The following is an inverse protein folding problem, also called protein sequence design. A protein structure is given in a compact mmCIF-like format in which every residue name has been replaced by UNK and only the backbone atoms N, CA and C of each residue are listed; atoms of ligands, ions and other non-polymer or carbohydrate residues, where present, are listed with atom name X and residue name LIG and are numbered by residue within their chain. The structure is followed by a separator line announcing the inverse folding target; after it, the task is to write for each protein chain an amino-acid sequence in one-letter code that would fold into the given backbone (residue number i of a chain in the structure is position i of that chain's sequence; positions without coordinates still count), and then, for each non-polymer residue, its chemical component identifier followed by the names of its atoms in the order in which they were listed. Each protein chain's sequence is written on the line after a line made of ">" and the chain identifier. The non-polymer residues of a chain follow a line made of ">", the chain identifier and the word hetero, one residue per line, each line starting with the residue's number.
data_IF_059859214930
#
_entry.id   IF_059859214930
#
_cell.length_a   1.000
_cell.length_b   1.000
_cell.length_c   1.000
_cell.angle_alpha   90.00
_cell.angle_beta   90.00
_cell.angle_gamma   90.00
#
_symmetry.space_group_name_H-M   'P 1'
#
loop_
_entity.id
_entity.type
_entity.pdbx_description
1 polymer ?
#
# COMPACT_ATOMS: atom_id res chain seq x y z
N UNK A 1 -29.98 -51.79 -35.79
CA UNK A 1 -28.46 -51.08 -35.83
C UNK A 1 -29.54 -49.77 -36.81
N UNK A 2 -29.54 -48.47 -36.23
CA UNK A 2 -28.73 -48.37 -34.72
C UNK A 2 -30.02 -46.82 -34.18
N UNK A 3 -29.80 -47.48 -32.94
CA UNK A 3 -30.49 -46.31 -32.16
C UNK A 3 -29.85 -46.68 -30.87
N UNK A 4 -28.32 -46.52 -31.00
CA UNK A 4 -27.03 -45.83 -29.34
C UNK A 4 -27.02 -44.70 -29.61
N UNK A 5 -26.90 -43.95 -30.99
CA UNK A 5 -26.13 -42.76 -30.93
C UNK A 5 -26.28 -41.74 -30.17
N UNK A 6 -28.00 -41.54 -30.19
CA UNK A 6 -28.29 -40.04 -29.33
C UNK A 6 -28.38 -39.83 -27.87
N UNK A 7 -27.70 -41.04 -27.02
CA UNK A 7 -27.52 -40.81 -25.74
C UNK A 7 -25.92 -40.42 -25.22
N UNK A 8 -25.34 -40.54 -26.08
CA UNK A 8 -23.99 -40.34 -25.74
C UNK A 8 -23.71 -38.64 -25.90
N UNK A 9 -24.12 -38.03 -26.63
CA UNK A 9 -23.63 -36.64 -26.71
C UNK A 9 -24.48 -35.61 -25.86
N UNK A 10 -25.59 -35.98 -25.40
CA UNK A 10 -25.86 -35.43 -24.20
C UNK A 10 -25.41 -35.54 -22.78
N UNK A 11 -24.52 -36.54 -22.75
CA UNK A 11 -23.96 -36.79 -21.05
C UNK A 11 -22.80 -36.44 -21.28
N UNK A 12 -21.50 -35.46 -22.14
CA UNK A 12 -20.56 -35.33 -22.32
C UNK A 12 -20.30 -34.26 -22.08
N UNK A 13 -21.22 -33.16 -22.67
CA UNK A 13 -21.86 -32.01 -22.33
C UNK A 13 -22.18 -31.41 -20.97
N UNK A 14 -22.72 -32.44 -19.62
CA UNK A 14 -22.59 -32.35 -18.71
C UNK A 14 -21.70 -32.14 -17.31
N UNK A 15 -20.23 -33.07 -17.81
CA UNK A 15 -19.29 -33.32 -17.08
C UNK A 15 -18.10 -32.19 -17.11
N UNK A 16 -17.85 -31.41 -18.54
CA UNK A 16 -17.17 -30.50 -18.76
C UNK A 16 -16.53 -29.05 -17.94
N UNK A 17 -17.81 -28.89 -17.34
CA UNK A 17 -17.61 -27.18 -16.63
C UNK A 17 -17.09 -27.65 -15.19
N UNK A 18 -17.07 -28.54 -14.95
CA UNK A 18 -16.64 -28.72 -13.15
C UNK A 18 -15.34 -29.27 -13.40
N UNK A 19 -14.59 -30.11 -14.53
CA UNK A 19 -12.85 -30.41 -14.72
C UNK A 19 -12.30 -29.24 -14.71
N UNK A 20 -12.99 -28.56 -15.86
CA UNK A 20 -12.12 -27.20 -16.34
C UNK A 20 -12.09 -26.30 -15.37
N UNK A 21 -12.86 -26.28 -14.39
CA UNK A 21 -12.80 -25.22 -13.26
C UNK A 21 -11.87 -25.56 -11.83
N UNK A 22 -12.04 -27.07 -11.96
CA UNK A 22 -10.71 -27.92 -10.80
C UNK A 22 -9.41 -27.79 -11.82
N UNK A 23 -9.32 -27.69 -12.93
CA UNK A 23 -7.88 -27.73 -13.31
C UNK A 23 -7.64 -26.30 -13.40
N UNK A 24 -8.66 -25.35 -13.90
CA UNK A 24 -8.20 -23.77 -13.12
C UNK A 24 -7.85 -23.55 -11.68
N UNK A 25 -8.39 -23.96 -10.84
CA UNK A 25 -8.21 -23.58 -9.39
C UNK A 25 -6.68 -24.71 -8.75
N UNK A 26 -6.92 -25.83 -9.47
CA UNK A 26 -4.87 -26.14 -9.24
C UNK A 26 -4.05 -25.58 -9.98
N UNK A 27 -4.66 -24.36 -11.09
CA UNK A 27 -3.38 -23.67 -11.65
C UNK A 27 -3.08 -22.12 -10.67
N UNK A 28 -3.66 -22.05 -10.04
CA UNK A 28 -3.58 -20.56 -8.99
C UNK A 28 -3.12 -20.98 -7.56
N UNK A 29 -2.32 -19.63 -7.00
CA UNK A 29 -1.98 -20.19 -5.60
C UNK A 29 -2.96 -19.76 -4.79
N UNK A 30 -3.22 -20.81 -3.68
CA UNK A 30 -4.39 -20.12 -2.89
C UNK A 30 -3.33 -19.79 -1.53
N UNK A 31 -3.84 -18.85 -1.06
CA UNK A 31 -2.98 -18.07 0.13
C UNK A 31 -3.53 -18.92 1.39
N UNK A 32 -3.01 -19.72 2.06
CA UNK A 32 -2.98 -20.17 3.29
C UNK A 32 -2.50 -19.76 4.33
N UNK A 33 -3.26 -19.05 5.36
CA UNK A 33 -2.33 -18.56 6.42
C UNK A 33 -2.21 -19.72 7.53
N UNK A 34 -1.09 -19.51 8.00
CA UNK A 34 -0.03 -20.23 9.01
C UNK A 34 0.56 -19.53 9.95
N UNK A 35 0.72 -20.22 11.56
CA UNK A 35 1.23 -19.38 12.33
C UNK A 35 2.68 -19.59 11.81
N UNK A 36 3.66 -18.26 12.19
CA UNK A 36 5.10 -17.66 11.36
C UNK A 36 5.07 -16.84 11.95
N UNK A 37 6.76 -16.54 12.46
CA UNK A 37 7.22 -15.48 12.44
C UNK A 37 7.49 -14.65 10.97
N UNK A 38 7.72 -13.77 11.47
CA UNK A 38 8.18 -11.88 10.53
C UNK A 38 9.63 -12.77 9.96
N UNK A 39 10.23 -12.61 8.36
CA UNK A 39 11.17 -13.25 8.18
C UNK A 39 12.61 -12.61 8.95
N UNK A 40 12.49 -10.99 9.13
CA UNK A 40 13.46 -10.65 9.62
C UNK A 40 13.37 -10.98 11.34
N UNK A 41 12.39 -11.55 11.95
CA UNK A 41 12.52 -11.81 13.63
C UNK A 41 13.22 -13.35 13.41
N UNK A 42 13.09 -14.04 12.43
CA UNK A 42 13.80 -15.48 12.32
C UNK A 42 15.70 -15.28 11.48
N UNK A 43 15.58 -14.18 10.46
CA UNK A 43 17.12 -13.67 10.25
C UNK A 43 17.83 -13.24 11.46
N UNK A 44 17.24 -12.42 12.50
CA UNK A 44 18.02 -11.66 14.07
C UNK A 44 18.67 -13.25 14.98
N UNK A 45 18.19 -14.26 14.10
CA UNK A 45 18.44 -15.55 14.88
C UNK A 45 20.37 -15.43 14.55
N UNK A 46 20.13 -15.42 13.18
CA UNK A 46 21.66 -15.01 13.12
C UNK A 46 22.63 -14.27 13.62
N UNK A 47 23.86 -14.43 13.95
CA UNK A 47 24.83 -13.53 14.47
C UNK A 47 25.18 -12.33 13.91
N UNK A 48 25.08 -12.64 12.53
CA UNK A 48 25.67 -11.90 11.44
C UNK A 48 24.24 -10.33 11.30
N UNK A 49 23.58 -10.71 11.04
CA UNK A 49 22.42 -9.71 10.92
C UNK A 49 22.03 -9.32 12.40
N UNK A 50 22.21 -10.24 13.53
CA UNK A 50 21.87 -9.54 14.72
C UNK A 50 23.16 -8.24 14.79
N UNK A 51 23.93 -8.33 14.40
CA UNK A 51 25.06 -7.31 14.51
C UNK A 51 24.90 -6.46 13.65
N UNK A 52 24.82 -6.26 12.45
CA UNK A 52 24.01 -5.13 11.79
C UNK A 52 22.77 -4.63 12.08
N UNK A 53 22.07 -5.32 12.81
CA UNK A 53 20.70 -4.76 13.50
C UNK A 53 21.38 -4.10 14.77
N UNK A 54 22.34 -3.97 15.42
CA UNK A 54 23.02 -3.80 17.16
C UNK A 54 23.56 -2.60 16.61
N UNK A 55 23.85 -2.32 15.51
CA UNK A 55 24.69 -1.28 14.77
C UNK A 55 23.68 0.14 14.39
N UNK A 56 22.76 -0.28 14.32
CA UNK A 56 21.46 1.15 13.79
C UNK A 56 21.31 1.84 15.05
N UNK A 57 20.91 1.40 15.78
CA UNK A 57 20.59 2.22 17.62
C UNK A 57 21.87 3.09 17.32
N UNK A 58 23.10 2.78 17.14
CA UNK A 58 24.21 3.42 17.44
C UNK A 58 24.27 4.72 16.46
N UNK A 59 24.16 4.79 15.16
CA UNK A 59 24.05 5.24 14.12
C UNK A 59 23.06 6.61 14.33
N UNK A 60 21.89 5.51 14.85
CA UNK A 60 20.51 6.91 15.10
C UNK A 60 21.15 8.14 16.12
N UNK A 61 21.62 7.59 17.50
CA UNK A 61 21.98 8.27 18.51
C UNK A 61 23.10 9.36 18.10
N UNK A 62 23.92 8.80 17.12
CA UNK A 62 25.08 9.56 16.47
C UNK A 62 24.36 10.79 15.92
N UNK A 63 23.76 10.63 15.02
CA UNK A 63 22.82 11.20 14.51
C UNK A 63 22.19 12.43 14.96
N UNK A 64 21.14 11.59 15.84
CA UNK A 64 20.71 12.45 16.40
C UNK A 64 21.19 13.68 17.07
N UNK A 65 22.60 13.40 17.59
CA UNK A 65 23.16 14.15 18.54
C UNK A 65 23.96 15.71 17.40
N UNK A 66 24.21 14.63 16.37
CA UNK A 66 25.00 15.62 15.74
C UNK A 66 23.78 16.57 15.30
N UNK A 67 22.61 16.30 15.15
CA UNK A 67 22.07 17.67 14.63
C UNK A 67 21.75 18.12 15.76
N UNK A 68 21.62 17.70 17.05
CA UNK A 68 20.81 18.81 18.23
C UNK A 68 22.16 19.22 18.66
N UNK A 69 23.69 19.16 18.80
CA UNK A 69 24.49 20.14 18.80
C UNK A 69 24.67 20.87 16.93
N UNK A 70 23.93 20.79 16.41
CA UNK A 70 23.96 21.94 14.81
C UNK A 70 23.13 22.54 14.89
N UNK A 71 21.70 22.51 15.39
CA UNK A 71 20.71 23.43 15.90
C UNK A 71 21.61 24.22 17.28
N UNK A 72 21.77 23.48 18.26
CA UNK A 72 22.25 24.34 19.26
C UNK A 72 23.22 25.66 19.02
N UNK A 73 23.99 25.42 17.97
CA UNK A 73 25.48 25.70 17.69
C UNK A 73 24.36 26.98 16.56
N UNK A 74 23.83 27.13 16.13
CA UNK A 74 23.05 28.11 15.08
C UNK A 74 21.83 28.46 15.57
N UNK A 75 21.44 28.18 16.82
CA UNK A 75 20.08 28.80 17.27
C UNK A 75 19.83 29.13 18.76
N UNK A 76 21.24 27.90 19.27
CA UNK A 76 21.16 27.90 20.85
C UNK A 76 20.19 27.24 21.49
N UNK A 77 19.49 26.22 21.17
CA UNK A 77 18.55 25.38 21.61
C UNK A 77 18.17 23.79 20.40
N UNK A 78 18.24 22.83 20.67
CA UNK A 78 18.43 21.80 19.99
C UNK A 78 16.67 21.31 19.35
N UNK A 79 16.72 20.58 18.65
CA UNK A 79 15.33 20.48 17.99
C UNK A 79 14.81 19.06 17.05
N UNK A 80 16.22 18.17 17.51
CA UNK A 80 15.43 16.80 17.05
C UNK A 80 14.65 16.43 16.31
N UNK A 81 14.49 17.38 15.09
CA UNK A 81 13.52 16.85 13.92
C UNK A 81 12.09 17.32 14.27
N UNK A 82 11.90 18.11 15.09
CA UNK A 82 10.49 18.33 15.57
C UNK A 82 9.58 19.25 14.59
N UNK A 83 10.36 20.46 14.09
CA UNK A 83 9.88 21.31 13.12
C UNK A 83 9.26 20.97 11.98
N UNK A 84 9.90 19.46 11.58
CA UNK A 84 9.33 19.24 9.82
C UNK A 84 8.34 18.42 10.54
N UNK A 85 8.10 17.34 11.73
CA UNK A 85 7.32 16.88 12.53
C UNK A 85 6.05 17.68 12.56
N UNK A 86 5.92 18.49 13.33
CA UNK A 86 4.93 19.46 13.83
C UNK A 86 4.25 20.17 12.18
N UNK A 87 4.86 20.92 11.00
CA UNK A 87 4.44 21.01 9.91
C UNK A 87 4.09 19.81 9.03
N UNK A 88 4.62 18.29 9.01
CA UNK A 88 4.01 17.39 8.28
C UNK A 88 3.20 16.60 8.95
N UNK A 89 2.25 16.99 10.16
CA UNK A 89 1.38 16.80 11.21
C UNK A 89 0.69 17.57 11.38
N UNK A 90 0.56 18.73 11.15
CA UNK A 90 -0.55 19.90 10.79
C UNK A 90 -1.89 18.99 10.72
N UNK A 91 -2.98 19.87 11.75
CA UNK A 91 -4.12 19.42 11.53
C UNK A 91 -4.00 18.05 11.95
N UNK A 92 -3.22 17.14 12.64
CA UNK A 92 -3.51 15.97 12.93
C UNK A 92 -5.14 15.36 13.66
N UNK A 93 -5.79 16.39 14.41
CA UNK A 93 -7.07 15.89 15.31
C UNK A 93 -8.00 16.11 14.22
N UNK A 94 -7.92 16.73 12.98
CA UNK A 94 -9.11 16.88 11.65
C UNK A 94 -8.87 15.36 10.76
N UNK A 95 -7.59 15.00 10.98
CA UNK A 95 -7.16 13.71 9.92
C UNK A 95 -7.76 12.55 11.01
N UNK A 96 -8.04 13.00 12.01
CA UNK A 96 -7.99 11.17 13.12
C UNK A 96 -9.97 11.59 12.97
N UNK A 97 -10.46 12.87 12.86
CA UNK A 97 -12.07 12.82 12.64
C UNK A 97 -12.46 12.87 11.21
N UNK A 98 -11.70 12.64 10.56
CA UNK A 98 -11.78 11.98 8.70
C UNK A 98 -11.86 11.07 8.96
N UNK A 99 -10.87 9.83 9.75
CA UNK A 99 -10.60 8.65 9.87
C UNK A 99 -11.97 7.63 10.03
N UNK A 100 -12.34 8.55 11.35
CA UNK A 100 -13.37 8.05 11.88
C UNK A 100 -14.75 8.34 10.89
N UNK A 101 -15.06 9.25 10.42
CA UNK A 101 -15.63 9.19 9.16
C UNK A 101 -15.79 8.38 7.91
N UNK A 102 -14.61 8.01 7.38
CA UNK A 102 -14.52 7.13 6.37
C UNK A 102 -14.85 5.55 7.37
N UNK A 103 -14.53 5.05 8.60
CA UNK A 103 -14.67 4.03 9.04
C UNK A 103 -16.14 3.90 9.41
N UNK A 104 -17.07 4.22 9.75
CA UNK A 104 -18.17 4.73 9.92
C UNK A 104 -18.94 3.60 8.51
N UNK A 105 -18.56 4.59 7.66
CA UNK A 105 -19.70 4.19 6.15
C UNK A 105 -18.71 2.74 5.54
N UNK A 106 -17.60 2.12 6.04
CA UNK A 106 -16.88 0.80 5.79
C UNK A 106 -17.74 0.13 6.76
N UNK A 107 -18.49 -0.24 7.76
CA UNK A 107 -19.32 -0.91 8.46
C UNK A 107 -20.48 -0.92 8.09
N UNK A 108 -21.04 -0.03 7.35
CA UNK A 108 -22.35 -0.34 6.70
C UNK A 108 -21.84 -1.08 5.37
N UNK A 109 -20.76 -1.42 5.28
CA UNK A 109 -20.59 -2.42 3.66
C UNK A 109 -21.28 -3.84 4.21
N UNK A 110 -20.77 -3.97 5.39
CA UNK A 110 -21.39 -5.06 5.99
C UNK A 110 -22.82 -5.40 5.99
N UNK A 111 -23.26 -4.39 6.84
CA UNK A 111 -24.81 -4.89 6.71
C UNK A 111 -25.87 -4.54 5.44
N UNK A 112 -25.25 -3.89 4.06
CA UNK A 112 -25.78 -3.97 2.89
C UNK A 112 -25.48 -5.07 2.24
N UNK A 113 -24.10 -5.41 2.71
CA UNK A 113 -23.96 -6.91 2.14
C UNK A 113 -25.04 -8.17 2.69
N UNK A 114 -25.38 -8.20 3.81
CA UNK A 114 -26.16 -8.58 4.46
C UNK A 114 -27.55 -9.09 4.03
N UNK A 115 -27.85 -7.61 4.10
CA UNK A 115 -29.13 -6.93 2.87
C UNK A 115 -29.45 -7.98 1.98
N UNK A 116 -28.40 -7.12 0.85
CA UNK A 116 -28.35 -7.75 -0.47
C UNK A 116 -28.28 -9.70 -0.22
N UNK A 117 -27.54 -10.64 0.10
CA UNK A 117 -27.61 -11.78 0.39
C UNK A 117 -28.50 -12.48 1.03
N UNK A 118 -29.40 -11.90 1.80
CA UNK A 118 -30.77 -12.24 2.15
C UNK A 118 -31.63 -12.24 1.10
N UNK A 119 -32.20 -11.28 0.56
CA UNK A 119 -33.41 -10.45 -0.20
C UNK A 119 -32.48 -11.30 -1.66
N UNK A 120 -31.08 -11.42 -1.73
CA UNK A 120 -31.30 -12.08 -3.03
C UNK A 120 -31.83 -13.50 -3.48
N UNK A 121 -31.72 -14.50 -2.35
CA UNK A 121 -32.25 -15.91 -2.01
C UNK A 121 -34.01 -15.80 -2.42
N UNK A 122 -34.82 -14.31 -2.41
CA UNK A 122 -36.23 -14.35 -2.16
C UNK A 122 -36.41 -13.10 -3.57
N UNK A 123 -35.75 -13.25 -4.18
CA UNK A 123 -35.97 -12.34 -5.55
C UNK A 123 -35.89 -13.02 -6.29
N UNK A 124 -37.13 -12.44 -6.96
CA UNK A 124 -37.05 -13.18 -8.75
C UNK A 124 -36.00 -12.58 -9.60
N UNK A 125 -36.19 -11.17 -9.84
CA UNK A 125 -35.12 -10.34 -10.79
C UNK A 125 -33.58 -10.54 -10.08
N UNK A 126 -32.97 -11.63 -9.65
CA UNK A 126 -31.89 -11.19 -9.16
C UNK A 126 -30.56 -10.56 -9.73
N UNK A 127 -30.69 -10.63 -11.52
CA UNK A 127 -29.81 -9.57 -11.83
C UNK A 127 -29.88 -8.59 -11.61
N UNK A 128 -30.76 -7.91 -11.55
CA UNK A 128 -31.27 -6.52 -11.68
C UNK A 128 -31.05 -5.71 -9.55
N UNK A 129 -31.09 -6.96 -8.71
CA UNK A 129 -30.88 -6.90 -7.66
C UNK A 129 -29.18 -6.56 -7.19
N UNK A 130 -28.29 -7.99 -8.15
CA UNK A 130 -27.03 -8.01 -8.73
C UNK A 130 -26.11 -6.53 -9.03
N UNK A 131 -26.89 -5.74 -10.43
CA UNK A 131 -26.58 -4.95 -10.68
C UNK A 131 -26.72 -3.68 -10.04
N UNK A 132 -28.15 -3.30 -8.93
CA UNK A 132 -28.21 -2.36 -7.90
C UNK A 132 -27.44 -2.29 -6.39
N UNK A 133 -27.61 -3.49 -6.09
CA UNK A 133 -25.80 -3.69 -5.46
C UNK A 133 -24.49 -3.45 -5.74
N UNK A 134 -24.25 -3.58 -7.15
CA UNK A 134 -23.20 -3.12 -7.90
C UNK A 134 -22.82 -1.57 -7.92
N UNK A 135 -23.86 -0.88 -8.44
CA UNK A 135 -24.20 0.53 -8.34
C UNK A 135 -24.05 1.51 -6.68
N UNK A 136 -24.53 0.75 -6.16
CA UNK A 136 -24.38 1.08 -4.79
C UNK A 136 -22.79 1.10 -4.04
N UNK A 137 -22.34 -0.15 -3.88
CA UNK A 137 -20.85 -0.38 -3.57
C UNK A 137 -19.56 0.35 -4.84
N UNK A 138 -20.03 0.71 -5.84
CA UNK A 138 -19.52 1.76 -6.85
C UNK A 138 -19.72 2.95 -6.28
N UNK A 139 -20.64 3.77 -6.04
CA UNK A 139 -21.24 4.72 -5.09
C UNK A 139 -20.32 4.67 -3.80
N UNK A 140 -20.26 3.92 -2.79
CA UNK A 140 -19.37 3.89 -2.07
C UNK A 140 -17.63 4.01 -2.16
N UNK A 141 -17.25 3.46 -2.88
CA UNK A 141 -15.91 3.78 -3.36
C UNK A 141 -15.71 4.79 -3.92
N UNK A 142 -16.37 5.24 -4.58
CA UNK A 142 -16.62 6.93 -5.62
C UNK A 142 -16.26 7.58 -4.41
N UNK A 143 -17.34 8.12 -3.56
CA UNK A 143 -17.66 8.50 -2.66
C UNK A 143 -16.70 8.67 -1.58
N UNK A 144 -16.17 7.37 -1.03
CA UNK A 144 -14.64 7.41 -0.21
C UNK A 144 -13.40 8.23 -0.59
N UNK A 145 -13.33 8.07 -1.83
CA UNK A 145 -12.22 8.55 -2.54
C UNK A 145 -12.39 10.18 -2.64
N UNK A 146 -13.89 10.27 -3.21
CA UNK A 146 -14.31 12.37 -3.51
C UNK A 146 -13.92 12.45 -2.06
N UNK A 147 -14.81 12.15 -1.11
CA UNK A 147 -14.50 12.80 0.23
C UNK A 147 -13.27 12.94 1.04
N UNK A 148 -12.66 11.65 0.93
CA UNK A 148 -11.49 11.80 1.55
C UNK A 148 -10.61 12.55 0.93
N UNK A 149 -10.33 12.64 -0.01
CA UNK A 149 -9.72 14.10 -1.08
C UNK A 149 -10.09 15.44 -0.77
N UNK A 150 -11.46 15.29 -0.96
CA UNK A 150 -11.78 16.60 -0.42
C UNK A 150 -11.55 17.55 0.59
N UNK A 151 -11.96 16.33 1.68
CA UNK A 151 -11.03 16.23 3.09
C UNK A 151 -9.64 16.75 3.63
N UNK A 152 -9.20 16.39 3.07
CA UNK A 152 -7.49 16.78 2.84
C UNK A 152 -7.28 18.02 2.49
N UNK A 153 -7.97 18.47 1.48
CA UNK A 153 -7.92 20.12 1.03
C UNK A 153 -8.35 20.90 1.48
N UNK A 154 -9.64 20.82 1.77
CA UNK A 154 -10.31 21.33 2.22
C UNK A 154 -9.58 22.42 4.09
N UNK A 155 -9.10 21.08 4.56
CA UNK A 155 -8.57 21.28 6.05
C UNK A 155 -7.36 21.25 6.26
N UNK A 156 -6.59 21.55 4.55
CA UNK A 156 -4.92 22.28 4.63
C UNK A 156 -4.11 20.99 5.34
N UNK A 157 -4.83 19.77 5.82
CA UNK A 157 -4.02 18.69 6.55
C UNK A 157 -1.74 18.68 6.12
N UNK A 158 -1.82 18.65 6.84
CA UNK A 158 0.01 18.35 6.79
C UNK A 158 0.31 17.19 5.63
N UNK A 159 0.90 17.36 4.98
CA UNK A 159 1.89 16.02 4.07
C UNK A 159 1.81 14.67 4.64
N UNK A 160 2.41 14.40 5.87
CA UNK A 160 1.69 13.06 6.48
C UNK A 160 0.73 12.30 7.21
N UNK A 161 0.13 13.84 7.68
CA UNK A 161 -1.38 13.52 8.15
C UNK A 161 -2.36 12.99 6.53
N UNK A 162 -2.10 13.98 5.68
CA UNK A 162 -2.83 13.72 4.06
C UNK A 162 -2.27 12.17 3.90
N UNK A 163 -1.49 11.54 4.01
CA UNK A 163 -0.93 10.67 3.61
C UNK A 163 -1.03 9.48 4.21
N UNK A 164 -1.62 9.22 5.43
CA UNK A 164 -1.94 8.35 6.41
C UNK A 164 -3.51 8.62 6.06
N UNK A 165 -4.34 9.35 5.65
CA UNK A 165 -5.85 9.61 5.66
C UNK A 165 -5.99 8.30 4.10
N UNK A 166 -5.31 8.83 3.08
CA UNK A 166 -5.20 8.55 1.83
C UNK A 166 -4.69 6.85 1.54
N UNK A 167 -3.87 6.81 2.49
CA UNK A 167 -3.60 4.92 2.50
C UNK A 167 -4.90 4.41 3.38
N UNK A 168 -5.39 5.04 4.73
CA UNK A 168 -6.33 4.34 5.06
C UNK A 168 -7.63 4.22 4.29
N UNK A 169 -7.89 5.52 3.89
CA UNK A 169 -9.13 5.02 2.41
C UNK A 169 -8.90 4.17 1.61
N UNK A 170 -7.21 3.96 1.20
CA UNK A 170 -7.17 2.76 -0.18
C UNK A 170 -7.30 1.73 0.64
N UNK A 171 -6.92 1.61 2.36
CA UNK A 171 -7.03 0.20 2.87
C UNK A 171 -8.27 -0.05 3.41
N UNK A 172 -9.48 1.07 3.39
CA UNK A 172 -10.57 0.66 3.67
C UNK A 172 -11.76 0.19 2.51
N UNK A 173 -11.41 0.53 1.30
CA UNK A 173 -11.75 0.52 0.01
C UNK A 173 -11.20 -1.21 -0.51
N UNK A 174 -10.02 -1.44 -0.15
CA UNK A 174 -9.56 -2.99 -0.53
C UNK A 174 -10.07 -4.04 0.38
N UNK A 175 -10.06 -3.45 1.91
CA UNK A 175 -10.75 -4.83 2.95
C UNK A 175 -12.00 -4.74 2.28
N UNK A 176 -13.06 -3.64 2.02
CA UNK A 176 -14.52 -3.77 1.76
C UNK A 176 -14.69 -4.60 0.61
N UNK A 177 -13.28 -4.70 -0.21
CA UNK A 177 -13.58 -5.26 -1.73
C UNK A 177 -13.55 -6.53 -1.20
N UNK A 178 -12.51 -6.98 -0.63
CA UNK A 178 -12.43 -8.35 -0.05
C UNK A 178 -13.35 -9.24 0.35
N UNK A 179 -14.12 -8.27 1.51
CA UNK A 179 -15.19 -8.75 2.13
C UNK A 179 -16.10 -9.97 1.34
N UNK A 180 -16.97 -8.53 0.36
CA UNK A 180 -17.86 -8.76 -0.84
C UNK A 180 -17.28 -9.91 -1.52
N UNK A 181 -15.86 -9.75 -2.05
CA UNK A 181 -16.31 -10.68 -3.13
C UNK A 181 -15.72 -12.05 -2.83
N UNK A 182 -14.62 -12.00 -1.56
CA UNK A 182 -14.89 -13.87 -0.96
C UNK A 182 -15.81 -14.34 -0.70
N UNK A 183 -17.15 -13.72 -0.46
CA UNK A 183 -18.46 -14.37 0.35
C UNK A 183 -19.69 -14.24 -0.95
N UNK A 184 -19.52 -13.43 -2.02
CA UNK A 184 -20.48 -13.59 -2.58
C UNK A 184 -20.57 -14.93 -3.54
N UNK A 185 -19.74 -14.94 -4.06
CA UNK A 185 -19.40 -16.67 -4.29
C UNK A 185 -20.52 -17.46 -3.87
N UNK A 186 -20.35 -18.04 -2.52
CA UNK A 186 -21.04 -18.11 -1.76
C UNK A 186 -22.50 -18.32 -1.76
N UNK A 187 -23.58 -17.20 -2.16
CA UNK A 187 -24.59 -16.86 -2.78
C UNK A 187 -24.74 -17.05 -3.97
N UNK A 188 -24.02 -16.66 -4.93
CA UNK A 188 -24.09 -17.52 -6.07
C UNK A 188 -23.71 -18.48 -6.34
N UNK A 189 -23.29 -19.16 -5.53
CA UNK A 189 -23.20 -20.91 -6.17
C UNK A 189 -24.34 -21.67 -5.30
N UNK A 190 -24.77 -21.28 -4.78
CA UNK A 190 -25.72 -21.64 -3.93
C UNK A 190 -26.77 -23.11 -4.70
N UNK A 191 -26.83 -22.51 -6.03
CA UNK A 191 -27.91 -23.30 -6.35
C UNK A 191 -27.40 -24.81 -6.77
N UNK A 192 -25.93 -24.91 -6.48
CA UNK A 192 -25.33 -25.83 -6.98
C UNK A 192 -24.92 -26.95 -5.99
N UNK A 193 -24.75 -26.31 -4.53
CA UNK A 193 -24.38 -26.99 -3.42
C UNK A 193 -25.28 -27.25 -2.61
N UNK A 194 -26.33 -26.95 -2.65
CA UNK A 194 -28.15 -27.63 -2.15
C UNK A 194 -27.36 -27.06 -0.52
N UNK A 195 -27.15 -26.37 0.42
CA UNK A 195 -26.93 -26.11 1.50
C UNK A 195 -27.00 -24.64 1.38
N UNK A 196 -27.91 -23.80 2.81
CA UNK A 196 -27.78 -22.49 2.75
C UNK A 196 -26.68 -21.65 2.98
N UNK A 197 -26.45 -20.97 2.36
CA UNK A 197 -24.47 -19.71 2.97
C UNK A 197 -25.02 -19.43 4.00
N UNK A 198 -24.07 -19.75 5.11
CA UNK A 198 -23.93 -18.66 6.41
C UNK A 198 -23.11 -17.99 6.48
N UNK A 199 -23.98 -16.58 6.35
CA UNK A 199 -23.33 -15.27 6.66
C UNK A 199 -22.40 -15.29 7.36
N UNK A 200 -20.81 -14.77 7.41
CA UNK A 200 -19.86 -14.45 8.07
C UNK A 200 -20.88 -13.19 9.47
N UNK A 201 -20.14 -13.64 10.77
CA UNK A 201 -20.67 -12.81 11.98
C UNK A 201 -20.19 -11.41 11.54
N UNK A 202 -20.75 -10.44 12.72
CA UNK A 202 -20.13 -9.11 12.41
C UNK A 202 -18.57 -8.76 12.99
N UNK A 203 -18.64 -9.64 14.22
CA UNK A 203 -17.45 -9.88 14.88
C UNK A 203 -15.81 -10.50 14.02
N UNK A 204 -16.44 -11.03 12.72
CA UNK A 204 -15.20 -11.54 12.04
C UNK A 204 -14.72 -10.64 11.13
N UNK A 205 -15.89 -9.75 10.78
CA UNK A 205 -15.50 -8.45 9.82
C UNK A 205 -14.75 -7.26 10.64
N UNK A 206 -15.28 -6.95 11.77
CA UNK A 206 -14.59 -6.39 12.68
C UNK A 206 -12.90 -6.22 12.67
N UNK A 207 -13.02 -7.67 12.98
CA UNK A 207 -11.27 -8.32 13.44
C UNK A 207 -10.71 -8.03 11.78
N UNK A 208 -11.27 -8.38 10.76
CA UNK A 208 -10.43 -8.28 9.94
C UNK A 208 -10.07 -6.83 9.43
N UNK A 209 -11.26 -6.05 9.90
CA UNK A 209 -10.59 -4.38 9.37
C UNK A 209 -9.82 -4.11 9.74
N UNK A 210 -9.43 -4.82 11.35
CA UNK A 210 -8.27 -4.07 12.16
C UNK A 210 -6.24 -5.11 11.79
N UNK A 211 -7.38 -6.55 11.47
CA UNK A 211 -6.13 -7.56 11.20
C UNK A 211 -4.80 -7.13 9.87
N UNK A 212 -3.63 -7.41 10.24
CA UNK A 212 -2.82 -6.81 9.51
C UNK A 212 -2.60 -7.85 8.09
N UNK A 213 -4.02 -8.12 7.41
CA UNK A 213 -3.78 -8.49 6.03
C UNK A 213 -5.65 -7.71 5.22
N UNK A 214 -5.03 -7.93 3.95
CA UNK A 214 -5.93 -7.31 3.17
C UNK A 214 -6.89 -8.60 2.55
N UNK A 215 -6.42 -9.57 2.34
CA UNK A 215 -7.54 -11.06 1.93
C UNK A 215 -8.00 -11.21 3.00
N UNK A 216 -9.92 -11.45 3.03
CA UNK A 216 -10.91 -12.31 3.60
C UNK A 216 -10.65 -13.51 3.97
N UNK A 217 -10.75 -13.93 5.15
CA UNK A 217 -11.07 -15.58 5.80
C UNK A 217 -11.59 -15.20 7.12
N UNK A 218 -12.50 -16.33 7.08
CA UNK A 218 -13.88 -16.40 8.24
C UNK A 218 -12.91 -16.82 9.78
N UNK A 219 -11.59 -17.42 9.49
CA UNK A 219 -10.60 -17.52 10.44
C UNK A 219 -9.34 -17.62 10.01
N UNK A 220 -8.61 -17.31 10.85
CA UNK A 220 -7.11 -16.28 11.12
C UNK A 220 -6.34 -17.68 12.22
N UNK A 221 -5.33 -17.80 11.87
CA UNK A 221 -4.50 -18.23 13.12
C UNK A 221 -4.27 -17.51 13.91
N UNK A 222 -4.40 -18.24 15.68
CA UNK A 222 -4.45 -16.63 16.37
C UNK A 222 -3.24 -17.30 17.47
N UNK A 223 -2.25 -16.51 18.09
CA UNK A 223 -1.41 -16.20 19.07
C UNK A 223 -2.34 -16.73 20.65
N UNK A 224 -2.04 -17.25 21.20
CA UNK A 224 -2.24 -17.78 23.10
C UNK A 224 -2.60 -16.56 23.81
N UNK A 225 -1.45 -15.43 23.50
CA UNK A 225 -1.49 -14.46 24.39
C UNK A 225 -0.76 -13.24 23.74
N UNK A 226 -1.18 -12.12 24.39
CA UNK A 226 0.14 -10.94 23.79
C UNK A 226 1.17 -10.53 24.37
N UNK A 227 2.07 -10.51 23.87
CA UNK A 227 3.52 -10.69 24.26
C UNK A 227 4.29 -9.08 24.57
N UNK A 228 4.03 -8.09 25.30
CA UNK A 228 3.72 -6.86 25.59
C UNK A 228 4.93 -6.29 25.80
N UNK A 229 6.40 -7.18 25.66
CA UNK A 229 7.73 -6.97 25.70
C UNK A 229 7.97 -6.03 23.68
N UNK A 230 7.51 -7.63 23.44
CA UNK A 230 7.57 -7.03 21.82
C UNK A 230 6.98 -6.19 21.14
N UNK A 231 5.28 -5.68 22.09
CA UNK A 231 4.55 -4.47 21.19
C UNK A 231 5.50 -3.24 21.78
N UNK A 232 6.15 -3.28 22.89
CA UNK A 232 6.69 -1.93 22.99
C UNK A 232 8.12 -1.83 22.54
N UNK A 233 8.84 -3.21 22.00
CA UNK A 233 9.96 -2.81 20.98
C UNK A 233 9.20 -2.02 19.80
N UNK A 234 8.82 -2.68 19.14
CA UNK A 234 7.81 -2.57 17.97
C UNK A 234 7.35 -0.86 18.04
N UNK A 235 6.87 -0.20 19.26
CA UNK A 235 6.40 1.20 19.16
C UNK A 235 7.71 1.72 19.31
N UNK A 236 8.62 1.66 20.53
CA UNK A 236 9.92 2.38 20.19
C UNK A 236 11.01 2.66 18.87
N UNK A 237 10.53 1.08 18.14
CA UNK A 237 11.16 1.39 16.85
C UNK A 237 10.47 2.21 15.75
N UNK A 238 9.75 2.42 15.69
CA UNK A 238 8.79 3.35 14.90
C UNK A 238 8.68 4.38 14.99
N UNK A 239 8.94 4.80 16.80
CA UNK A 239 9.24 6.26 16.78
C UNK A 239 10.32 6.55 17.16
N UNK A 240 11.11 6.03 16.80
CA UNK A 240 12.70 5.94 16.69
C UNK A 240 13.14 6.32 14.95
N UNK A 241 12.60 5.85 14.18
CA UNK A 241 12.66 5.98 12.36
C UNK A 241 11.86 7.01 12.22
N UNK A 242 10.65 7.25 12.58
CA UNK A 242 9.97 8.86 12.54
C UNK A 242 10.80 9.81 12.83
N UNK A 243 11.37 9.83 13.96
CA UNK A 243 12.07 10.66 14.46
C UNK A 243 13.29 10.96 13.71
N UNK A 244 13.76 9.61 13.10
CA UNK A 244 15.54 9.49 12.41
C UNK A 244 15.02 10.15 11.02
N UNK A 245 13.94 9.72 10.24
CA UNK A 245 13.33 10.58 9.09
C UNK A 245 13.47 11.94 9.09
N UNK A 246 13.09 12.28 10.06
CA UNK A 246 12.37 13.58 9.86
C UNK A 246 13.62 14.79 9.98
N UNK A 247 14.34 14.33 10.83
CA UNK A 247 15.62 15.06 11.24
C UNK A 247 16.84 14.41 9.77
N UNK A 248 16.95 13.18 8.87
CA UNK A 248 17.46 12.96 7.68
C UNK A 248 16.75 13.88 6.47
N UNK A 249 15.47 13.91 6.65
CA UNK A 249 14.91 15.25 5.46
C UNK A 249 15.33 16.42 5.45
N UNK A 250 15.23 16.85 6.98
CA UNK A 250 15.40 18.33 6.96
C UNK A 250 16.65 18.42 6.93
N UNK A 251 17.76 17.62 6.92
CA UNK A 251 19.49 18.04 7.19
C UNK A 251 20.52 17.89 5.52
N UNK A 252 19.24 17.35 4.77
CA UNK A 252 19.79 16.76 3.51
C UNK A 252 19.00 17.30 2.66
N UNK A 253 17.31 16.74 1.81
CA UNK A 253 16.73 17.49 0.91
C UNK A 253 16.26 18.86 1.21
N UNK A 254 15.88 19.13 2.55
CA UNK A 254 14.86 20.63 2.99
C UNK A 254 15.73 21.79 3.01
N UNK A 255 17.06 21.16 3.64
CA UNK A 255 18.30 22.53 3.93
C UNK A 255 18.58 22.98 2.82
N UNK A 256 19.01 21.60 1.32
CA UNK A 256 19.38 22.55 0.51
C UNK A 256 18.48 22.96 -1.10
N UNK A 257 17.00 22.58 -0.50
CA UNK A 257 15.94 22.70 -1.80
C UNK A 257 15.38 23.85 -1.24
N UNK A 258 14.91 24.51 0.45
CA UNK A 258 14.26 25.57 0.60
C UNK A 258 13.94 26.51 -0.12
N UNK A 259 15.31 26.74 -1.09
CA UNK A 259 15.19 27.92 -1.17
C UNK A 259 15.36 27.94 -2.79
N UNK A 260 14.58 27.05 -3.70
CA UNK A 260 14.14 26.54 -4.70
C UNK A 260 12.94 27.38 -5.05
N UNK A 261 13.52 28.25 -6.20
CA UNK A 261 12.44 29.60 -6.57
C UNK A 261 12.59 31.10 -6.35
N UNK A 262 13.36 31.08 -5.38
CA UNK A 262 14.07 32.14 -4.64
C UNK A 262 15.86 32.79 -5.63
N UNK A 263 16.47 31.37 -5.84
CA UNK A 263 17.79 31.13 -6.57
C UNK A 263 17.37 30.31 -7.65
N UNK A 264 17.96 30.52 -8.58
CA UNK A 264 18.24 29.36 -9.80
C UNK A 264 19.10 28.69 -9.44
N UNK A 265 18.90 26.68 -9.91
CA UNK A 265 19.54 25.86 -9.86
C UNK A 265 20.20 25.58 -10.92
N UNK A 266 21.45 25.21 -11.33
CA UNK A 266 21.67 24.81 -12.13
C UNK A 266 21.45 22.98 -12.55
N UNK A 267 21.25 22.34 -14.03
CA UNK A 267 21.08 21.02 -13.79
C UNK A 267 21.74 19.93 -13.34
N UNK A 268 23.51 20.40 -13.64
CA UNK A 268 24.62 19.91 -12.77
C UNK A 268 24.26 19.76 -11.45
N UNK A 269 24.09 20.71 -10.64
CA UNK A 269 23.92 20.97 -8.94
C UNK A 269 22.76 20.21 -8.70
N UNK A 270 21.41 20.27 -9.35
CA UNK A 270 20.41 18.63 -9.00
C UNK A 270 21.13 17.71 -9.27
N UNK A 271 21.61 17.08 -10.53
CA UNK A 271 22.14 15.92 -10.34
C UNK A 271 23.23 15.94 -9.64
N UNK A 272 24.10 16.75 -8.88
CA UNK A 272 25.05 16.79 -7.93
C UNK A 272 24.05 16.02 -6.29
N UNK A 273 22.99 17.04 -5.96
CA UNK A 273 22.17 16.58 -5.09
C UNK A 273 21.52 15.28 -5.17
N UNK A 274 21.44 14.75 -6.17
CA UNK A 274 20.57 13.74 -6.26
C UNK A 274 22.13 12.61 -5.90
N UNK A 275 22.60 12.67 -6.63
CA UNK A 275 23.80 11.33 -6.27
C UNK A 275 24.34 11.78 -5.13
N UNK A 276 24.22 12.97 -4.82
CA UNK A 276 25.22 12.72 -3.43
C UNK A 276 24.18 12.58 -2.10
N UNK A 277 22.93 12.85 -2.02
CA UNK A 277 22.01 12.55 -1.28
C UNK A 277 21.21 11.28 -1.31
N UNK A 278 21.98 9.87 -2.27
CA UNK A 278 22.06 8.74 -2.75
C UNK A 278 21.57 7.79 -1.31
N UNK A 279 22.84 8.05 -0.45
CA UNK A 279 22.71 7.57 0.78
C UNK A 279 21.38 7.55 1.87
N UNK A 280 20.99 9.09 1.91
CA UNK A 280 19.74 9.43 2.42
C UNK A 280 18.27 8.79 1.68
N UNK A 281 18.54 8.68 0.52
CA UNK A 281 17.46 7.87 -0.11
C UNK A 281 17.29 6.13 0.10
N UNK A 282 18.74 5.69 1.09
CA UNK A 282 18.14 4.59 1.51
C UNK A 282 17.27 4.69 2.88
N UNK A 283 16.56 5.84 3.22
CA UNK A 283 16.11 5.82 4.13
C UNK A 283 14.94 5.09 3.88
N UNK A 284 14.64 4.82 2.46
CA UNK A 284 13.36 4.21 2.46
C UNK A 284 13.34 2.68 2.46
N UNK A 285 14.86 2.45 3.06
CA UNK A 285 14.91 0.96 4.20
C UNK A 285 14.23 1.04 5.35
N UNK A 286 14.04 1.73 5.78
CA UNK A 286 14.06 2.19 7.47
C UNK A 286 12.61 2.65 7.35
N UNK A 287 11.83 2.74 6.48
CA UNK A 287 10.53 3.05 6.41
C UNK A 287 9.86 1.72 6.18
N UNK A 288 10.24 1.27 5.33
CA UNK A 288 10.25 -0.36 4.84
C UNK A 288 9.60 -1.03 6.75
N UNK A 289 11.14 -0.94 6.86
CA UNK A 289 11.46 -1.61 8.34
C UNK A 289 10.04 -1.61 9.28
N UNK A 290 10.00 0.25 9.42
CA UNK A 290 9.18 0.74 10.05
C UNK A 290 7.52 0.48 9.76
N UNK A 291 7.34 -0.10 8.59
CA UNK A 291 6.11 -0.35 8.21
C UNK A 291 5.88 -1.66 8.40
N UNK A 292 6.53 -2.17 7.55
CA UNK A 292 6.17 -4.11 7.14
C UNK A 292 6.55 -4.57 8.36
N UNK A 293 7.31 -4.13 8.96
CA UNK A 293 8.35 -5.20 10.01
C UNK A 293 7.45 -4.93 11.45
N UNK A 294 8.26 -3.17 11.89
CA UNK A 294 7.69 -3.20 13.25
C UNK A 294 6.37 -2.56 13.25
N UNK A 295 5.16 -1.80 12.36
CA UNK A 295 4.28 -1.64 12.51
C UNK A 295 3.17 -2.96 12.24
N UNK A 296 3.34 -3.77 11.21
CA UNK A 296 2.59 -4.71 11.06
C UNK A 296 2.79 -5.94 11.96
N UNK A 297 3.71 -6.26 12.35
CA UNK A 297 4.36 -7.05 13.77
C UNK A 297 3.60 -6.81 15.06
N UNK A 298 3.84 -5.29 15.41
CA UNK A 298 3.07 -4.80 16.55
C UNK A 298 1.35 -4.63 16.54
N UNK A 299 0.58 -4.25 15.58
CA UNK A 299 -0.43 -4.48 15.14
C UNK A 299 -0.90 -6.58 15.06
N UNK A 300 -0.08 -6.98 14.69
CA UNK A 300 -0.28 -8.76 14.70
C UNK A 300 -0.39 -8.94 16.03
N UNK A 301 0.63 -8.69 17.04
CA UNK A 301 0.58 -9.34 18.01
C UNK A 301 -0.45 -8.55 18.90
N UNK A 302 -0.63 -6.99 19.00
CA UNK A 302 -2.11 -6.95 19.50
C UNK A 302 -3.33 -7.74 19.25
N UNK A 303 -3.38 -8.07 18.26
CA UNK A 303 -4.66 -8.42 17.62
C UNK A 303 -4.61 -10.06 17.92
N UNK A 304 -3.72 -10.28 18.31
CA UNK A 304 -3.13 -12.06 18.25
C UNK A 304 -3.37 -12.45 17.09
N UNK A 305 -2.84 -12.21 16.16
CA UNK A 305 -2.61 -12.84 14.53
C UNK A 305 -1.43 -13.48 14.66
N UNK A 306 -1.46 -14.81 14.27
CA UNK A 306 -0.13 -15.64 14.15
C UNK A 306 0.51 -15.57 12.67
N UNK A 307 0.17 -15.22 11.50
CA UNK A 307 0.83 -15.19 10.35
C UNK A 307 1.44 -13.92 10.20
N UNK A 308 2.70 -13.71 10.25
CA UNK A 308 3.43 -12.70 10.20
C UNK A 308 4.31 -12.70 9.04
N UNK A 309 3.71 -13.36 7.39
CA UNK A 309 4.80 -13.00 6.83
C UNK A 309 4.01 -12.34 5.57
N UNK A 310 4.47 -11.12 6.26
CA UNK A 310 4.11 -9.36 5.37
C UNK A 310 5.24 -9.43 4.35
N UNK A 311 6.32 -9.81 4.20
CA UNK A 311 7.55 -9.43 3.48
C UNK A 311 8.20 -10.99 3.37
N UNK A 312 9.05 -11.40 2.11
CA UNK A 312 9.64 -12.02 2.05
C UNK A 312 11.24 -11.49 1.60
N UNK A 313 12.64 -12.18 1.31
CA UNK A 313 13.80 -11.37 0.60
C UNK A 313 13.51 -11.15 -0.34
N UNK A 314 13.37 -10.12 -0.56
CA UNK A 314 12.93 -8.96 -1.79
C UNK A 314 14.24 -8.69 -2.29
N UNK A 315 14.75 -7.99 -1.50
CA UNK A 315 16.15 -7.79 -1.44
C UNK A 315 17.76 -9.22 -2.77
N UNK A 316 16.96 -10.36 -2.37
CA UNK A 316 17.64 -11.37 -3.44
C UNK A 316 17.62 -11.61 -4.31
N UNK A 317 16.33 -11.21 -5.24
CA UNK A 317 15.11 -11.43 -6.36
C UNK A 317 15.72 -10.80 -7.71
N UNK A 318 15.55 -11.56 -8.71
CA UNK A 318 16.40 -11.10 -9.54
C UNK A 318 15.11 -10.46 -10.65
N UNK A 319 14.20 -10.19 -10.77
CA UNK A 319 13.20 -10.06 -11.33
C UNK A 319 12.23 -8.45 -10.14
N UNK A 320 11.79 -7.98 -10.98
CA UNK A 320 10.94 -6.64 -10.43
C UNK A 320 9.56 -7.06 -10.17
N UNK A 321 8.80 -8.26 -11.13
CA UNK A 321 7.70 -8.47 -10.59
C UNK A 321 7.83 -9.97 -9.59
N UNK A 322 8.63 -10.25 -8.94
CA UNK A 322 9.40 -10.85 -8.00
C UNK A 322 9.77 -9.97 -7.06
N UNK A 323 10.40 -9.10 -6.98
CA UNK A 323 10.65 -7.93 -6.17
C UNK A 323 9.32 -7.71 -5.62
N UNK A 324 8.04 -6.59 -6.12
CA UNK A 324 6.65 -6.20 -5.85
C UNK A 324 6.45 -7.70 -4.98
N UNK A 325 6.47 -8.84 -5.43
CA UNK A 325 5.96 -9.67 -4.99
C UNK A 325 6.11 -10.06 -3.73
N UNK A 326 7.52 -9.97 -3.57
CA UNK A 326 8.17 -10.37 -1.81
C UNK A 326 8.39 -8.91 -1.08
N UNK A 327 8.19 -7.87 -1.66
CA UNK A 327 8.19 -6.16 -0.72
C UNK A 327 7.04 -6.51 -0.12
N UNK A 328 5.65 -6.50 -0.59
CA UNK A 328 4.41 -5.83 0.14
C UNK A 328 3.86 -7.33 0.00
N UNK A 329 3.59 -8.17 0.57
CA UNK A 329 3.34 -9.42 0.34
C UNK A 329 1.78 -9.35 0.82
N UNK A 330 0.95 -8.62 1.43
CA UNK A 330 0.19 -8.33 1.98
C UNK A 330 -1.00 -7.52 0.46
N UNK A 331 -0.50 -6.46 0.18
CA UNK A 331 -1.12 -5.95 -0.93
C UNK A 331 -0.78 -6.50 -2.57
N UNK A 332 0.33 -7.42 -2.56
CA UNK A 332 0.40 -8.53 -3.66
C UNK A 332 -0.41 -9.36 -3.73
N UNK A 333 -0.44 -10.04 -2.41
CA UNK A 333 -1.64 -11.23 -2.41
C UNK A 333 -3.22 -10.42 -3.05
N UNK A 334 -3.54 -9.14 -2.57
CA UNK A 334 -4.97 -8.55 -2.27
C UNK A 334 -4.96 -8.34 -4.31
N UNK A 335 -3.85 -7.95 -4.79
CA UNK A 335 -3.75 -7.88 -6.06
C UNK A 335 -3.87 -9.15 -6.84
N UNK A 336 -2.88 -9.95 -6.69
CA UNK A 336 -3.48 -11.27 -7.18
C UNK A 336 -4.32 -12.08 -7.10
N UNK A 337 -5.17 -12.48 -6.07
CA UNK A 337 -6.28 -12.68 -5.57
C UNK A 337 -7.80 -12.45 -6.41
N UNK A 338 -7.68 -11.07 -5.99
CA UNK A 338 -9.15 -10.45 -6.51
C UNK A 338 -8.23 -9.03 -7.99
N UNK A 339 -7.52 -9.52 -8.24
CA UNK A 339 -7.33 -8.36 -9.81
C UNK A 339 -6.75 -9.58 -10.78
N UNK A 340 -5.70 -10.06 -10.54
CA UNK A 340 -4.97 -10.74 -11.40
C UNK A 340 -5.89 -11.96 -12.02
N UNK A 341 -6.12 -12.89 -10.68
CA UNK A 341 -7.18 -14.02 -10.88
C UNK A 341 -8.85 -14.05 -12.05
N UNK A 342 -8.98 -12.54 -11.40
CA UNK A 342 -10.51 -12.27 -12.05
C UNK A 342 -10.25 -11.85 -13.48
N UNK A 343 -8.74 -10.91 -14.08
CA UNK A 343 -8.12 -10.58 -14.61
C UNK A 343 -8.05 -11.53 -16.04
N UNK A 344 -7.98 -12.74 -15.53
CA UNK A 344 -7.33 -14.50 -16.06
C UNK A 344 -8.25 -14.81 -16.08
N UNK A 345 -9.40 -14.69 -15.36
CA UNK A 345 -10.64 -15.67 -16.12
C UNK A 345 -11.69 -15.07 -16.64
N UNK A 346 -11.64 -13.98 -16.74
CA UNK A 346 -12.60 -12.81 -17.30
C UNK A 346 -12.65 -12.21 -18.43
N UNK A 347 -11.05 -11.19 -18.75
CA UNK A 347 -11.22 -10.65 -19.55
C UNK A 347 -9.99 -10.86 -20.24
N UNK A 348 -8.83 -11.28 -19.93
CA UNK A 348 -7.73 -11.90 -20.51
C UNK A 348 -7.27 -12.86 -20.79
N UNK A 349 -7.97 -14.29 -20.86
CA UNK A 349 -7.57 -15.69 -20.78
C UNK A 349 -6.32 -15.71 -21.76
N UNK A 350 -5.06 -16.32 -20.79
CA UNK A 350 -3.85 -16.96 -21.02
C UNK A 350 -2.85 -15.72 -21.31
N UNK A 351 -3.39 -14.53 -21.42
CA UNK A 351 -2.57 -13.05 -21.47
C UNK A 351 -1.71 -12.91 -20.59
N UNK A 352 -1.08 -13.59 -20.15
CA UNK A 352 -0.33 -13.66 -18.40
C UNK A 352 0.25 -11.87 -18.63
N UNK A 353 1.56 -11.70 -19.85
CA UNK A 353 2.10 -10.59 -19.50
C UNK A 353 0.87 -9.34 -19.71
N UNK A 354 -0.07 -8.93 -20.25
CA UNK A 354 -0.75 -8.19 -20.16
C UNK A 354 -1.58 -7.87 -18.96
N UNK A 355 -1.95 -8.85 -18.43
CA UNK A 355 -2.28 -9.22 -16.90
C UNK A 355 -1.29 -8.08 -15.82
N UNK A 356 -0.48 -9.00 -15.81
CA UNK A 356 1.44 -8.17 -14.90
C UNK A 356 1.25 -6.67 -15.50
N UNK A 357 0.93 -6.42 -16.79
CA UNK A 357 1.14 -4.53 -16.81
C UNK A 357 0.21 -4.21 -16.50
N UNK A 358 -1.26 -4.32 -16.27
CA UNK A 358 -2.47 -3.61 -15.80
C UNK A 358 -2.20 -3.82 -14.43
N UNK A 359 -1.93 -4.84 -13.86
CA UNK A 359 -1.54 -4.81 -12.19
C UNK A 359 -0.69 -3.51 -11.77
N UNK A 360 0.67 -3.92 -12.68
CA UNK A 360 1.69 -2.74 -12.42
C UNK A 360 1.05 -1.49 -12.47
N UNK A 361 0.14 -0.92 -13.73
CA UNK A 361 0.08 0.37 -13.83
C UNK A 361 -1.15 0.57 -12.63
N UNK A 362 -2.22 -0.24 -12.66
CA UNK A 362 -3.22 0.01 -11.31
C UNK A 362 -2.45 0.27 -10.06
N UNK A 363 -1.63 -0.55 -9.65
CA UNK A 363 -0.59 -0.20 -8.46
C UNK A 363 0.33 1.03 -8.52
N UNK A 364 0.71 2.04 -9.43
CA UNK A 364 1.52 2.90 -9.82
C UNK A 364 0.27 4.40 -9.68
N UNK A 365 -0.52 3.71 -10.35
CA UNK A 365 -2.05 4.99 -10.08
C UNK A 365 -2.65 5.09 -8.90
N UNK A 366 -2.49 4.17 -7.65
CA UNK A 366 -2.17 4.18 -6.82
C UNK A 366 -1.54 5.01 -5.51
N UNK A 367 -0.25 4.71 -5.95
CA UNK A 367 0.24 5.48 -5.45
C UNK A 367 0.76 6.93 -5.35
N UNK A 368 0.75 6.85 -7.10
CA UNK A 368 0.35 8.57 -7.35
C UNK A 368 -0.63 9.47 -6.86
N UNK A 369 -1.96 8.82 -7.02
CA UNK A 369 -3.33 9.14 -6.25
C UNK A 369 -2.68 10.01 -4.96
N UNK A 370 -1.75 8.68 -4.17
CA UNK A 370 -1.57 8.90 -2.66
C UNK A 370 -0.89 10.01 -2.16
N UNK A 371 0.09 9.80 -3.23
CA UNK A 371 1.15 10.98 -3.26
C UNK A 371 0.93 12.41 -4.16
N UNK A 372 0.00 12.35 -4.97
CA UNK A 372 -0.46 13.15 -4.95
C UNK A 372 -1.20 14.39 -4.59
N UNK A 373 -1.72 13.81 -4.08
CA UNK A 373 -3.25 13.82 -2.85
C UNK A 373 -2.55 14.85 -1.73
N UNK A 374 -1.49 13.77 -1.28
CA UNK A 374 -0.80 14.41 0.00
C UNK A 374 0.40 15.81 -0.01
N UNK A 375 0.79 15.10 -1.45
CA UNK A 375 1.63 16.97 -1.19
C UNK A 375 0.87 18.11 -2.19
N UNK A 376 -0.67 17.63 -2.25
CA UNK A 376 -1.27 18.84 -3.00
C UNK A 376 -1.04 19.29 -4.64
N UNK A 377 -0.14 18.31 -5.41
CA UNK A 377 -0.11 18.56 -6.63
C UNK A 377 0.29 17.66 -7.44
N UNK A 378 -0.27 18.12 -9.19
CA UNK A 378 -0.03 16.60 -9.94
C UNK A 378 0.91 15.97 -10.73
N UNK A 379 1.94 15.37 -9.48
CA UNK A 379 3.35 14.90 -10.06
C UNK A 379 3.37 12.80 -10.43
N UNK A 380 3.50 12.74 -11.23
CA UNK A 380 2.40 11.20 -11.07
C UNK A 380 3.77 10.86 -11.53
N UNK A 381 4.94 10.38 -10.29
CA UNK A 381 6.47 9.87 -10.10
C UNK A 381 6.38 8.61 -9.96
N UNK A 382 5.63 7.62 -9.63
CA UNK A 382 5.61 6.18 -9.16
C UNK A 382 5.38 5.33 -10.57
N UNK A 383 4.44 5.73 -11.89
CA UNK A 383 4.43 5.63 -13.43
C UNK A 383 5.62 5.22 -13.58
N UNK A 384 5.89 6.53 -14.00
CA UNK A 384 7.37 7.04 -14.37
C UNK A 384 8.71 5.81 -13.84
N UNK A 385 8.65 6.01 -12.49
CA UNK A 385 9.84 4.99 -11.85
C UNK A 385 9.68 3.58 -11.85
N UNK A 386 8.40 3.55 -11.62
CA UNK A 386 8.37 1.68 -12.29
C UNK A 386 8.56 1.56 -13.94
N UNK A 387 8.14 2.06 -14.72
CA UNK A 387 8.97 1.81 -16.27
C UNK A 387 10.16 2.09 -16.14
N UNK A 388 11.07 2.92 -15.67
CA UNK A 388 12.28 2.80 -15.84
C UNK A 388 12.68 1.87 -15.07
N UNK A 389 12.15 1.36 -14.02
CA UNK A 389 13.00 0.09 -13.27
C UNK A 389 13.18 -1.01 -14.50
N UNK A 390 11.62 -1.06 -15.22
CA UNK A 390 11.40 -2.44 -15.41
C UNK A 390 12.15 -2.55 -17.35
N UNK A 391 12.56 -0.84 -17.32
CA UNK A 391 13.60 -0.49 -18.80
C UNK A 391 14.98 -0.80 -18.47
N UNK A 392 15.83 -0.07 -17.46
CA UNK A 392 17.28 0.05 -16.65
C UNK A 392 17.50 -1.29 -16.56
N UNK A 393 16.27 -2.98 -16.12
CA UNK A 393 16.93 -3.99 -15.43
C UNK A 393 16.79 -4.79 -16.82
N UNK A 394 15.99 -4.68 -18.09
CA UNK A 394 16.18 -5.32 -19.01
C UNK A 394 17.82 -5.02 -20.40
N UNK A 395 18.42 -3.79 -19.89
CA UNK A 395 19.75 -3.36 -20.04
C UNK A 395 20.80 -4.10 -19.31
N UNK A 396 20.35 -3.57 -18.26
CA UNK A 396 21.36 -3.83 -17.37
C UNK A 396 21.87 -5.49 -16.49
N UNK A 397 20.89 -6.40 -17.01
CA UNK A 397 21.20 -7.55 -16.67
C UNK A 397 21.68 -8.06 -15.74
N UNK A 398 21.37 -6.91 -14.59
CA UNK A 398 22.37 -7.25 -13.09
C UNK A 398 21.53 -6.78 -11.96
N UNK A 399 21.11 -8.18 -10.95
CA UNK A 399 20.52 -7.67 -9.62
C UNK A 399 21.31 -6.88 -8.81
N UNK A 400 22.38 -6.68 -8.75
CA UNK A 400 22.78 -5.47 -7.99
C UNK A 400 23.04 -4.27 -8.09
N UNK A 401 22.55 -4.29 -9.70
CA UNK A 401 22.81 -2.62 -9.96
C UNK A 401 21.17 -2.24 -9.78
N UNK A 402 20.40 -2.86 -10.06
CA UNK A 402 18.99 -2.70 -9.56
C UNK A 402 18.52 -2.03 -8.48
N UNK A 403 18.82 -3.10 -6.68
CA UNK A 403 18.94 -2.67 -5.77
C UNK A 403 19.57 -1.00 -5.17
N UNK A 404 20.80 -0.80 -5.95
CA UNK A 404 21.20 0.54 -6.29
C UNK A 404 20.32 1.73 -6.66
N UNK A 405 19.95 1.20 -7.56
CA UNK A 405 18.90 2.09 -8.40
C UNK A 405 17.75 2.00 -7.82
N UNK A 406 17.06 1.62 -6.38
CA UNK A 406 16.19 1.78 -5.86
C UNK A 406 16.44 3.16 -4.95
N UNK A 407 17.42 3.03 -4.30
CA UNK A 407 18.35 4.36 -3.73
C UNK A 407 18.33 5.67 -4.46
N UNK A 408 18.89 5.42 -5.72
CA UNK A 408 18.98 6.17 -6.41
C UNK A 408 17.31 7.15 -6.95
N UNK A 409 16.65 6.06 -7.13
CA UNK A 409 15.20 6.28 -7.67
C UNK A 409 14.08 7.11 -6.66
N UNK A 410 14.63 7.13 -5.67
CA UNK A 410 14.44 7.56 -4.12
C UNK A 410 14.45 8.70 -3.85
N UNK A 411 15.86 8.80 -4.39
CA UNK A 411 16.87 10.24 -3.98
C UNK A 411 15.96 10.94 -4.83
N UNK A 412 15.70 11.03 -6.32
CA UNK A 412 15.33 11.46 -7.56
C UNK A 412 13.94 11.63 -7.55
N UNK A 413 13.19 10.83 -6.15
CA UNK A 413 11.82 11.17 -6.05
C UNK A 413 11.58 12.14 -5.23
N UNK A 414 12.41 12.32 -4.13
CA UNK A 414 12.28 13.16 -3.25
C UNK A 414 12.74 14.30 -3.82
N UNK A 415 14.49 14.63 -4.54
CA UNK A 415 14.26 15.76 -4.66
C UNK A 415 13.08 16.50 -5.34
N UNK A 416 12.68 16.30 -6.53
CA UNK A 416 11.97 16.12 -7.06
C UNK A 416 10.31 16.59 -6.33
N UNK A 417 10.10 15.90 -5.71
CA UNK A 417 8.97 16.25 -4.58
C UNK A 417 9.49 17.50 -3.69
N UNK A 418 10.55 17.64 -3.39
CA UNK A 418 10.97 18.78 -2.72
C UNK A 418 11.22 20.04 -3.00
N UNK A 419 11.43 20.04 -4.45
CA UNK A 419 11.68 21.32 -5.37
C UNK A 419 10.02 21.49 -5.81
N UNK A 420 9.15 20.63 -6.23
CA UNK A 420 7.85 21.21 -6.53
C UNK A 420 7.31 21.70 -5.21
N UNK A 421 7.13 20.90 -4.55
CA UNK A 421 6.79 21.61 -2.72
C UNK A 421 6.99 23.10 -2.56
N UNK A 422 8.71 23.40 -2.33
CA UNK A 422 9.24 24.66 -2.24
C UNK A 422 8.67 25.42 -3.60
N UNK A 423 8.74 25.38 -4.80
CA UNK A 423 8.37 26.17 -6.12
C UNK A 423 6.80 26.75 -5.73
N UNK A 424 6.20 25.76 -5.16
CA UNK A 424 4.79 26.35 -4.64
C UNK A 424 4.96 27.10 -4.01
N UNK A 425 5.47 27.35 -2.48
CA UNK A 425 5.16 28.11 -1.54
C UNK A 425 6.01 29.26 -2.02
N UNK A 426 7.54 29.82 -3.06
CA UNK A 426 8.37 30.37 -3.02
C UNK A 426 7.54 31.29 -4.59
N UNK A 427 7.40 30.74 -5.45
CA UNK A 427 6.80 30.85 -6.29
C UNK A 427 5.18 30.89 -6.97
N UNK A 428 3.99 32.04 -5.72
CA UNK A 428 2.94 31.46 -5.32
C UNK A 428 2.01 32.32 -7.22
N UNK A 429 1.68 31.32 -7.70
CA UNK A 429 0.41 32.18 -8.85
C UNK A 429 -0.78 32.66 -8.15
N UNK A 430 -0.94 34.13 -7.83
CA UNK A 430 -2.93 34.01 -7.85
C UNK A 430 -3.21 33.88 -8.89
N UNK A 431 -4.49 32.98 -9.20
CA UNK A 431 -5.77 33.24 -9.97
C UNK A 431 -4.85 31.89 -10.94
N UNK A 432 -4.42 30.85 -10.31
CA UNK A 432 -3.95 29.79 -11.62
C UNK A 432 -5.30 29.17 -11.86
N UNK A 433 -4.80 28.77 -13.46
CA UNK A 433 -6.17 27.98 -14.11
C UNK A 433 -5.52 26.65 -13.52
N UNK A 434 -6.53 25.66 -14.17
CA UNK A 434 -6.81 24.07 -14.17
C UNK A 434 -5.57 23.72 -14.18
N UNK A 435 -5.06 24.14 -15.93
CA UNK A 435 -3.67 23.54 -16.84
C UNK A 435 -2.48 23.99 -15.88
N UNK A 436 -2.77 25.35 -15.01
CA UNK A 436 -1.40 25.94 -14.16
C UNK A 436 -1.23 24.73 -12.65
N UNK A 437 -2.23 24.38 -12.43
CA UNK A 437 -2.07 23.99 -11.26
C UNK A 437 -1.96 22.26 -11.33
N UNK A 438 -1.75 21.87 -12.55
CA UNK A 438 -1.42 20.74 -13.25
C UNK A 438 0.15 20.26 -13.63
N UNK A 439 0.90 21.80 -14.11
CA UNK A 439 2.09 21.94 -14.97
C UNK A 439 2.89 22.17 -13.22
N UNK A 440 3.61 21.30 -13.44
CA UNK A 440 4.85 21.40 -12.46
C UNK A 440 5.58 22.72 -12.61
N UNK A 441 5.56 23.09 -11.39
CA UNK A 441 5.73 24.22 -10.87
C UNK A 441 7.77 24.78 -11.08
N UNK A 442 8.41 23.30 -10.51
CA UNK A 442 9.85 23.53 -10.61
C UNK A 442 10.67 23.63 -11.97
N UNK A 443 9.91 23.47 -13.00
CA UNK A 443 10.22 24.04 -14.21
C UNK A 443 10.17 25.03 -14.84
N UNK A 444 9.61 26.25 -14.24
CA UNK A 444 9.20 27.39 -15.05
C UNK A 444 9.42 28.57 -13.55
N UNK A 445 9.28 27.77 -12.69
CA UNK A 445 10.48 28.89 -11.33
C UNK A 445 11.53 27.83 -10.82
#
# INVERSE_FOLDING_TARGET
>A
MSTKDHNSMQQEARHEPSEEKDNLEKKFIHKTFQARNSLMTDLMKDKNAKTLYNVWPGFFLCTMLYSALKDYECEGRPYFGTRLLKSAFLHFDFALMIWFYMFLPTLCVYYGFLFWAQKRIRMQYKYLWDRTFLAFFLFYVTGMCCFSTRMVFVNNLGPASSMAVMIEMVRFIMKSYAYIRTNCPKFINKEKDGTDPICPTFSRFWYFLFAPTLVYRDVYPRSIGIRWSMVATGIAEIVSVVFFGSVALENTYVYHLKDYGLRSYSVLEIITLIIQYFPAGLFGYFLFHCFCHSYMNTTAELLTFSDRLFYKDWWTTNNAYEFLAKWNIFVFDWLYIYVYKDLYVYVFPERKYMIKLVMLILNATVHDLIICVSCRHFLPLFLFNYTFIVVTRNILNSNKVWLCLLGSGASFLNVLLVMEYYARINCPIHNATILENIKPRFLYC
#
